data_IF_898446240436
#
_entry.id   IF_898446240436
#
_cell.length_a   1.000
_cell.length_b   1.000
_cell.length_c   1.000
_cell.angle_alpha   90.00
_cell.angle_beta   90.00
_cell.angle_gamma   90.00
#
_symmetry.space_group_name_H-M   'P 1'
#
loop_
_entity.id
_entity.type
_entity.pdbx_description
1 polymer ?
#
# COMPACT_ATOMS: atom_id res chain seq x y z
N UNK A 1 5.54 20.64 4.27
CA UNK A 1 4.14 21.59 4.56
C UNK A 1 3.15 21.93 3.76
N UNK A 2 2.86 21.64 2.67
CA UNK A 2 2.69 21.62 1.63
C UNK A 2 1.11 21.28 1.64
N UNK A 3 0.43 20.17 2.21
CA UNK A 3 -1.01 19.65 2.18
C UNK A 3 -1.95 20.31 2.89
N UNK A 4 -1.84 21.59 3.75
CA UNK A 4 -2.46 21.90 4.68
C UNK A 4 -3.57 22.92 3.97
N UNK A 5 -2.98 23.72 2.82
CA UNK A 5 -3.91 25.09 2.42
C UNK A 5 -5.04 24.15 0.84
N UNK A 6 -3.89 22.88 -0.26
CA UNK A 6 -4.60 22.36 -0.96
C UNK A 6 -5.64 21.49 -0.41
N UNK A 7 -5.70 20.46 0.45
CA UNK A 7 -6.14 19.84 1.03
C UNK A 7 -7.91 20.40 1.90
N UNK A 8 -7.58 21.66 2.24
CA UNK A 8 -8.84 22.13 3.05
C UNK A 8 -10.13 22.82 2.29
N UNK A 9 -9.74 23.19 1.00
CA UNK A 9 -10.65 23.59 -0.18
C UNK A 9 -11.42 22.41 -0.62
N UNK A 10 -11.14 20.96 -0.46
CA UNK A 10 -11.56 19.97 -1.02
C UNK A 10 -11.20 19.30 -2.48
N UNK A 11 -11.13 20.01 -3.50
CA UNK A 11 -10.78 20.05 -4.74
C UNK A 11 -9.96 19.26 -5.00
N UNK A 12 -8.60 19.30 -4.14
CA UNK A 12 -7.87 18.07 -4.39
C UNK A 12 -8.21 16.91 -4.02
N UNK A 13 -8.36 16.68 -2.93
CA UNK A 13 -9.21 15.29 -2.93
C UNK A 13 -10.30 14.77 -3.82
N UNK A 14 -11.18 15.48 -4.53
CA UNK A 14 -12.40 15.58 -5.51
C UNK A 14 -11.53 15.07 -7.00
N UNK A 15 -10.50 15.72 -7.33
CA UNK A 15 -9.43 15.52 -7.90
C UNK A 15 -8.71 13.79 -8.45
N UNK A 16 -8.52 13.50 -6.86
CA UNK A 16 -7.91 12.69 -6.87
C UNK A 16 -8.80 11.21 -6.43
N UNK A 17 -10.26 11.36 -6.46
CA UNK A 17 -11.23 10.54 -6.40
C UNK A 17 -11.30 10.00 -7.68
N UNK A 18 -11.63 11.54 -8.47
CA UNK A 18 -12.42 11.49 -10.12
C UNK A 18 -10.70 10.56 -11.00
N UNK A 19 -9.90 10.55 -10.85
CA UNK A 19 -8.36 10.04 -11.34
C UNK A 19 -8.43 8.33 -10.99
N UNK A 20 -8.73 8.23 -9.57
CA UNK A 20 -9.02 6.79 -9.20
C UNK A 20 -10.05 5.79 -9.85
N UNK A 21 -11.15 6.43 -10.10
CA UNK A 21 -12.60 6.35 -10.66
C UNK A 21 -13.13 7.63 -11.28
N UNK A 22 -12.56 7.57 -12.75
CA UNK A 22 -13.32 8.16 -13.72
C UNK A 22 -14.57 8.60 -13.73
N UNK A 23 -15.48 9.87 -13.27
CA UNK A 23 -16.70 10.22 -13.19
C UNK A 23 -17.41 9.80 -12.12
N UNK A 24 -16.62 9.11 -10.88
CA UNK A 24 -17.22 9.56 -9.80
C UNK A 24 -17.91 11.03 -8.76
N UNK A 25 -17.25 11.68 -9.90
CA UNK A 25 -17.08 13.22 -9.55
C UNK A 25 -17.99 14.14 -10.00
N UNK A 26 -19.60 14.59 -9.73
CA UNK A 26 -20.06 15.55 -10.11
C UNK A 26 -19.40 16.89 -10.25
N UNK A 27 -19.09 17.26 -11.42
CA UNK A 27 -17.83 18.60 -11.14
C UNK A 27 -19.15 19.50 -11.22
N UNK A 28 -20.17 19.31 -11.79
CA UNK A 28 -21.16 20.81 -11.50
C UNK A 28 -21.43 21.39 -10.36
N UNK A 29 -21.29 19.91 -9.32
CA UNK A 29 -21.67 20.42 -8.12
C UNK A 29 -20.61 21.04 -7.11
N UNK A 30 -19.41 21.05 -7.84
CA UNK A 30 -18.11 21.34 -6.83
C UNK A 30 -17.68 23.28 -6.89
N UNK A 31 -17.44 23.58 -6.11
CA UNK A 31 -17.68 24.99 -6.15
C UNK A 31 -15.40 24.80 -6.07
N UNK A 32 -15.11 25.78 -7.85
CA UNK A 32 -14.04 25.36 -8.50
C UNK A 32 -12.93 26.02 -7.61
N UNK A 33 -13.70 27.32 -7.69
CA UNK A 33 -12.64 28.96 -7.13
C UNK A 33 -13.51 29.07 -5.78
N UNK A 34 -12.95 28.38 -4.41
CA UNK A 34 -14.23 28.32 -3.68
C UNK A 34 -13.37 29.86 -2.85
N UNK A 35 -14.37 30.38 -2.53
CA UNK A 35 -13.91 31.95 -1.67
C UNK A 35 -13.79 32.00 -0.39
N UNK A 36 -14.78 31.09 0.33
CA UNK A 36 -15.29 31.00 1.64
C UNK A 36 -15.12 29.80 2.50
N UNK A 37 -14.85 29.35 3.42
CA UNK A 37 -15.07 28.54 4.44
C UNK A 37 -16.10 27.90 4.15
N UNK A 38 -16.85 28.39 4.14
CA UNK A 38 -18.28 27.61 3.60
C UNK A 38 -18.33 27.23 2.24
N UNK A 39 -17.68 27.19 1.49
CA UNK A 39 -17.29 26.61 0.14
C UNK A 39 -16.59 25.33 0.24
N UNK A 40 -15.57 25.40 1.00
CA UNK A 40 -14.76 24.21 1.46
C UNK A 40 -15.26 23.62 1.94
N UNK A 41 -16.19 23.42 3.05
CA UNK A 41 -17.11 22.50 3.96
C UNK A 41 -17.87 22.46 2.63
N UNK A 42 -18.94 22.75 1.70
CA UNK A 42 -19.57 21.86 0.75
C UNK A 42 -18.69 20.80 -0.09
N UNK A 43 -17.60 21.84 -0.66
CA UNK A 43 -16.38 20.33 -1.64
C UNK A 43 -16.27 19.48 -0.29
N UNK A 44 -15.92 19.69 0.72
CA UNK A 44 -15.35 18.53 1.84
C UNK A 44 -16.45 17.66 1.90
N UNK A 45 -17.39 17.74 2.10
CA UNK A 45 -18.74 16.94 2.04
C UNK A 45 -19.09 16.06 0.65
N UNK A 46 -18.72 16.94 -0.17
CA UNK A 46 -18.79 15.46 -1.38
C UNK A 46 -17.52 14.72 -1.58
N UNK A 47 -16.74 15.19 -0.91
CA UNK A 47 -15.63 14.57 -0.82
C UNK A 47 -16.24 13.23 0.16
N UNK A 48 -16.44 13.34 1.66
CA UNK A 48 -16.82 12.43 2.63
C UNK A 48 -18.56 12.18 1.86
N UNK A 49 -19.50 12.42 0.86
CA UNK A 49 -20.24 12.12 0.40
C UNK A 49 -20.17 10.75 -0.92
N UNK A 50 -19.01 11.32 -1.47
CA UNK A 50 -18.68 9.80 -2.65
C UNK A 50 -17.65 8.77 -1.84
N UNK A 51 -16.78 8.93 -1.02
CA UNK A 51 -16.19 7.87 -0.19
C UNK A 51 -17.33 6.88 0.41
N UNK A 52 -17.71 7.52 1.35
CA UNK A 52 -18.97 6.50 1.74
C UNK A 52 -20.02 6.10 0.88
N UNK A 53 -20.05 6.18 -0.57
CA UNK A 53 -21.09 5.19 -1.60
C UNK A 53 -19.77 4.45 -2.34
N UNK A 54 -20.72 3.62 -3.23
CA UNK A 54 -20.27 2.84 -4.42
C UNK A 54 -19.61 4.15 -5.24
N UNK A 55 -18.37 3.48 -5.77
CA UNK A 55 -17.16 2.56 -5.95
C UNK A 55 -16.39 2.26 -4.49
N UNK A 56 -16.41 3.19 -3.97
CA UNK A 56 -15.55 3.37 -2.91
C UNK A 56 -15.65 2.82 -1.35
N UNK A 57 -17.43 3.05 -1.15
CA UNK A 57 -17.96 1.74 0.14
C UNK A 57 -17.11 2.00 1.32
N UNK A 58 -16.41 3.51 1.60
CA UNK A 58 -15.24 3.41 2.57
C UNK A 58 -15.52 4.29 4.07
N UNK A 59 -16.34 3.56 4.92
CA UNK A 59 -16.27 4.27 6.32
C UNK A 59 -15.42 5.08 7.14
N UNK A 60 -16.63 6.24 7.01
CA UNK A 60 -15.59 7.26 7.66
C UNK A 60 -16.16 7.02 9.37
N UNK A 61 -16.10 6.50 9.89
CA UNK A 61 -16.51 6.73 11.53
C UNK A 61 -15.43 7.96 11.77
N UNK A 62 -16.73 9.11 12.47
CA UNK A 62 -16.61 10.39 12.95
C UNK A 62 -15.68 11.29 12.19
N UNK A 63 -15.79 10.94 11.39
CA UNK A 63 -15.26 12.37 10.40
C UNK A 63 -16.15 13.28 9.32
N UNK A 64 -16.34 14.53 9.86
CA UNK A 64 -16.90 15.68 8.74
C UNK A 64 -16.60 15.97 7.15
N UNK A 65 -16.71 16.17 6.92
CA UNK A 65 -16.58 17.37 5.69
C UNK A 65 -16.23 19.22 6.35
N UNK A 66 -16.68 19.16 7.81
CA UNK A 66 -16.05 20.37 8.26
C UNK A 66 -14.65 20.31 9.01
N UNK A 67 -14.40 19.13 9.55
CA UNK A 67 -13.05 18.86 10.00
C UNK A 67 -11.81 18.62 9.03
N UNK A 68 -12.51 18.34 7.48
CA UNK A 68 -11.62 18.59 6.68
C UNK A 68 -11.12 20.22 6.53
N UNK A 69 -12.12 20.88 6.19
CA UNK A 69 -12.01 22.17 5.90
C UNK A 69 -11.56 22.78 6.96
N UNK A 70 -11.74 22.96 8.30
CA UNK A 70 -11.02 23.51 9.30
C UNK A 70 -9.38 22.91 9.29
N UNK A 71 -8.51 22.00 8.28
CA UNK A 71 -7.54 21.36 8.65
C UNK A 71 -7.44 20.60 9.49
N UNK A 72 -8.29 19.69 10.18
CA UNK A 72 -7.95 18.88 11.24
C UNK A 72 -7.16 17.79 10.95
N UNK A 73 -5.17 18.06 10.90
CA UNK A 73 -4.82 16.58 10.63
C UNK A 73 -4.99 15.34 10.49
N UNK A 74 -5.55 15.13 11.47
CA UNK A 74 -6.46 13.65 11.61
C UNK A 74 -7.05 13.62 10.84
N UNK A 75 -8.01 14.29 10.77
CA UNK A 75 -9.31 14.12 9.55
C UNK A 75 -8.74 13.94 8.29
N UNK A 76 -7.80 14.86 7.73
CA UNK A 76 -7.21 14.90 6.28
C UNK A 76 -6.21 13.44 6.42
N UNK A 77 -5.38 13.00 7.56
CA UNK A 77 -4.94 11.90 7.14
C UNK A 77 -5.65 10.51 7.03
N UNK A 78 -6.50 10.43 7.80
CA UNK A 78 -7.49 9.21 7.28
C UNK A 78 -7.82 8.80 6.43
N UNK A 79 -8.81 10.02 5.97
CA UNK A 79 -9.21 10.10 4.44
C UNK A 79 -8.24 10.40 3.56
N UNK A 80 -7.25 10.80 3.66
CA UNK A 80 -5.81 10.11 2.31
C UNK A 80 -5.68 8.50 2.66
N UNK A 81 -5.47 7.91 3.52
CA UNK A 81 -5.17 6.88 4.40
C UNK A 81 -6.39 5.98 3.74
N UNK A 82 -7.90 5.96 3.68
CA UNK A 82 -7.99 5.24 3.55
C UNK A 82 -8.56 4.88 1.70
N UNK A 83 -8.37 6.31 1.14
CA UNK A 83 -8.10 6.69 -0.71
C UNK A 83 -6.88 5.71 -0.61
N UNK A 84 -6.13 5.86 0.08
CA UNK A 84 -4.71 5.27 -0.53
C UNK A 84 -4.56 3.71 -0.37
N UNK A 85 -5.50 3.36 0.32
CA UNK A 85 -5.53 1.81 1.00
C UNK A 85 -6.33 0.97 0.10
N UNK A 86 -7.57 1.92 -0.50
CA UNK A 86 -8.09 1.23 -1.59
C UNK A 86 -7.87 1.46 -2.36
N UNK A 87 -7.06 2.06 -3.29
CA UNK A 87 -6.37 2.39 -4.26
C UNK A 87 -5.14 0.81 -4.72
N UNK A 88 -4.30 0.68 -3.50
CA UNK A 88 -3.97 0.09 -3.65
C UNK A 88 -4.54 -1.97 -3.66
N UNK A 89 -5.41 -1.81 -2.74
CA UNK A 89 -6.47 -3.23 -2.80
C UNK A 89 -6.96 -2.87 -3.94
N UNK A 90 -7.78 -2.44 -5.09
CA UNK A 90 -8.01 -2.18 -6.31
C UNK A 90 -6.89 -2.30 -7.59
N UNK A 91 -5.90 -2.27 -7.39
CA UNK A 91 -4.77 -2.16 -8.16
C UNK A 91 -4.21 -3.55 -8.26
N UNK A 92 -3.77 -4.72 -6.95
CA UNK A 92 -4.27 -5.83 -6.59
C UNK A 92 -5.25 -7.27 -7.07
N UNK A 93 -6.25 -5.97 -6.87
CA UNK A 93 -7.82 -6.97 -7.61
C UNK A 93 -7.85 -6.87 -9.10
N UNK A 94 -7.05 -5.67 -9.46
CA UNK A 94 -7.05 -5.78 -10.88
C UNK A 94 -6.00 -6.70 -11.85
N UNK A 95 -5.07 -6.95 -10.89
CA UNK A 95 -4.06 -8.80 -11.24
C UNK A 95 -4.74 -9.83 -10.94
N UNK A 96 -6.00 -9.87 -10.51
CA UNK A 96 -6.86 -11.06 -10.51
C UNK A 96 -6.85 -11.87 -11.50
N UNK A 97 -6.46 -13.58 -11.55
CA UNK A 97 -6.33 -14.43 -12.68
C UNK A 97 -7.50 -15.20 -11.75
N UNK A 98 -8.01 -15.48 -13.27
CA UNK A 98 -9.56 -16.59 -13.60
C UNK A 98 -10.38 -16.70 -12.23
N UNK A 99 -10.95 -15.23 -11.53
CA UNK A 99 -11.51 -15.22 -10.30
C UNK A 99 -11.07 -15.18 -9.10
N UNK A 100 -9.79 -15.50 -9.23
CA UNK A 100 -8.78 -15.55 -7.83
C UNK A 100 -8.32 -14.80 -7.61
N UNK A 101 -8.18 -14.21 -5.93
CA UNK A 101 -7.56 -13.27 -5.36
C UNK A 101 -5.48 -13.82 -5.35
N UNK A 102 -4.86 -12.68 -6.01
CA UNK A 102 -3.41 -12.45 -6.33
C UNK A 102 -2.74 -12.69 -4.97
N UNK A 103 -2.05 -14.07 -4.77
CA UNK A 103 -0.71 -13.86 -3.31
C UNK A 103 0.12 -13.42 -3.49
N UNK A 104 1.06 -12.61 -2.59
CA UNK A 104 2.43 -11.53 -2.50
C UNK A 104 3.26 -12.59 -2.88
N UNK A 105 3.45 -13.77 -2.77
CA UNK A 105 3.99 -15.09 -3.10
C UNK A 105 3.86 -14.91 -4.71
N UNK A 106 2.76 -15.10 -5.50
CA UNK A 106 2.55 -15.26 -6.55
C UNK A 106 3.03 -14.08 -7.60
N UNK A 107 2.45 -12.50 -6.60
CA UNK A 107 3.33 -11.54 -7.32
C UNK A 107 4.55 -11.69 -7.89
N UNK A 108 5.42 -11.86 -6.89
CA UNK A 108 6.91 -12.11 -6.60
C UNK A 108 7.33 -13.15 -7.64
N UNK A 109 6.40 -14.11 -7.56
CA UNK A 109 7.16 -15.24 -8.47
C UNK A 109 6.98 -14.67 -10.27
N UNK A 110 5.77 -14.00 -10.32
CA UNK A 110 5.15 -13.86 -11.90
C UNK A 110 6.56 -12.38 -12.22
N UNK A 111 6.78 -11.28 -11.25
CA UNK A 111 7.62 -10.59 -11.37
C UNK A 111 8.98 -10.90 -11.59
N UNK A 112 9.33 -12.05 -10.61
CA UNK A 112 10.77 -12.77 -11.23
C UNK A 112 10.72 -12.93 -12.36
N UNK A 113 9.64 -14.12 -12.99
CA UNK A 113 9.58 -14.12 -14.37
C UNK A 113 9.87 -13.12 -15.34
N UNK A 114 9.14 -12.03 -15.21
CA UNK A 114 9.39 -10.76 -16.14
C UNK A 114 10.65 -10.09 -16.21
N UNK A 115 11.36 -10.28 -15.12
CA UNK A 115 12.60 -9.78 -14.96
C UNK A 115 13.46 -10.71 -15.81
N UNK A 116 13.51 -11.46 -15.83
CA UNK A 116 14.39 -12.83 -16.30
C UNK A 116 13.95 -12.88 -17.75
N UNK A 117 13.01 -11.85 -18.52
CA UNK A 117 12.77 -12.02 -19.48
C UNK A 117 13.66 -10.39 -20.33
N UNK A 118 13.67 -8.95 -19.34
CA UNK A 118 14.86 -7.69 -19.87
C UNK A 118 15.54 -7.97 -20.33
N UNK A 119 15.96 -7.17 -21.48
CA UNK A 119 17.12 -7.16 -22.07
C UNK A 119 18.48 -6.46 -21.33
N UNK A 120 18.46 -5.96 -20.39
CA UNK A 120 19.46 -5.98 -19.56
C UNK A 120 19.85 -6.43 -18.44
N UNK A 121 19.03 -6.88 -17.76
CA UNK A 121 19.03 -8.11 -16.73
C UNK A 121 20.39 -7.38 -15.41
N UNK A 122 19.79 -6.03 -14.97
CA UNK A 122 20.50 -5.60 -14.17
C UNK A 122 20.71 -5.80 -13.02
N UNK A 123 19.31 -6.99 -12.26
CA UNK A 123 19.22 -7.05 -11.32
C UNK A 123 18.72 -9.01 -11.54
N UNK A 124 18.99 -9.60 -9.85
CA UNK A 124 18.38 -10.92 -9.65
C UNK A 124 17.21 -11.14 -9.14
N UNK A 125 16.42 -12.47 -9.56
CA UNK A 125 14.93 -12.72 -9.11
C UNK A 125 15.47 -12.46 -7.56
N UNK A 126 14.43 -12.04 -7.49
CA UNK A 126 13.77 -11.70 -5.18
C UNK A 126 13.18 -12.73 -4.18
N UNK A 127 13.89 -13.50 -3.20
CA UNK A 127 13.13 -14.40 -2.38
C UNK A 127 12.10 -13.03 -1.26
N UNK A 128 12.41 -12.52 -1.13
CA UNK A 128 11.62 -11.62 -0.19
C UNK A 128 11.43 -10.09 -0.87
N UNK A 129 9.92 -9.69 -0.11
CA UNK A 129 9.95 -8.14 -0.62
C UNK A 129 11.09 -6.68 0.11
N UNK A 130 11.63 -7.94 1.59
CA UNK A 130 12.44 -6.96 1.99
C UNK A 130 14.23 -6.84 1.51
N UNK A 131 14.16 -7.44 0.56
CA UNK A 131 15.98 -7.35 0.26
C UNK A 131 16.61 -6.37 -0.31
N UNK A 132 17.57 -5.98 0.47
CA UNK A 132 18.54 -4.76 0.05
C UNK A 132 18.78 -4.99 -1.33
N UNK A 133 18.77 -5.12 -2.15
CA UNK A 133 18.95 -5.66 -3.66
C UNK A 133 18.18 -4.52 -4.12
N UNK A 134 17.18 -4.54 -3.41
CA UNK A 134 15.81 -3.74 -4.20
C UNK A 134 15.91 -2.36 -4.05
N UNK A 135 16.67 -1.70 -2.93
CA UNK A 135 16.89 -0.49 -2.73
C UNK A 135 17.71 0.20 -4.00
N UNK A 136 18.36 -0.84 -4.80
CA UNK A 136 19.03 0.06 -5.70
C UNK A 136 18.20 0.24 -6.84
N UNK A 137 17.11 -0.13 -6.83
CA UNK A 137 16.04 0.57 -7.66
C UNK A 137 16.11 -0.37 -9.23
N UNK A 138 17.03 -1.28 -9.49
CA UNK A 138 17.34 -2.19 -10.48
C UNK A 138 16.25 -3.30 -11.02
N UNK A 139 15.71 -3.57 -10.02
CA UNK A 139 14.37 -4.28 -10.32
C UNK A 139 13.15 -4.20 -10.64
N UNK A 140 13.19 -2.55 -10.65
CA UNK A 140 12.25 -2.08 -11.20
C UNK A 140 12.50 -1.75 -12.40
N UNK A 141 13.43 -1.62 -12.64
CA UNK A 141 14.16 -1.21 -14.25
C UNK A 141 14.16 -2.23 -14.89
N UNK A 142 14.25 -3.69 -14.68
CA UNK A 142 14.34 -4.65 -15.55
C UNK A 142 12.87 -4.91 -15.43
N UNK A 143 11.53 -4.58 -14.22
CA UNK A 143 10.42 -4.78 -14.89
C UNK A 143 9.66 -3.92 -16.13
N UNK A 144 10.27 -2.75 -16.03
CA UNK A 144 9.69 -2.07 -16.87
C UNK A 144 10.62 -1.74 -18.26
N UNK A 145 11.77 -2.77 -18.50
CA UNK A 145 12.25 -2.85 -19.59
C UNK A 145 11.66 -3.84 -19.88
N UNK A 146 10.89 -4.62 -20.03
CA UNK A 146 10.03 -5.72 -20.96
C UNK A 146 9.04 -4.95 -21.17
N UNK A 147 8.29 -3.44 -20.16
CA UNK A 147 6.67 -3.55 -21.23
C UNK A 147 7.48 -1.98 -21.84
N UNK A 148 8.31 -1.47 -21.87
CA UNK A 148 8.80 -1.14 -22.58
C UNK A 148 9.29 -1.38 -23.86
N UNK A 149 7.92 -1.52 -24.87
CA UNK A 149 8.20 -2.58 -26.19
C UNK A 149 8.70 -1.70 -27.07
N UNK A 150 8.77 -0.32 -27.12
CA UNK A 150 9.45 0.89 -28.20
C UNK A 150 10.61 1.20 -27.87
N UNK A 151 11.54 0.61 -26.32
CA UNK A 151 12.61 0.73 -26.35
C UNK A 151 13.41 2.32 -26.67
N UNK A 152 12.34 3.23 -26.06
CA UNK A 152 12.81 5.10 -26.35
C UNK A 152 12.52 5.50 -25.17
N UNK A 153 12.01 4.71 -24.05
CA UNK A 153 11.80 5.46 -22.39
C UNK A 153 12.91 5.14 -21.93
N UNK A 154 13.27 4.12 -21.93
CA UNK A 154 14.72 3.98 -21.10
C UNK A 154 15.91 3.70 -21.93
N UNK A 155 17.01 4.81 -21.15
CA UNK A 155 18.36 4.63 -21.45
C UNK A 155 19.13 4.05 -20.65
N UNK A 156 19.90 2.55 -21.06
CA UNK A 156 20.91 2.29 -19.97
C UNK A 156 21.53 2.76 -19.46
N UNK A 157 22.06 4.29 -20.51
CA UNK A 157 23.25 4.94 -20.17
C UNK A 157 23.20 6.04 -18.65
N UNK A 158 21.68 6.38 -18.43
CA UNK A 158 20.92 6.72 -17.29
C UNK A 158 20.70 6.60 -16.21
N UNK A 159 21.16 4.73 -16.19
CA UNK A 159 21.07 4.09 -15.03
C UNK A 159 21.93 3.62 -14.14
N UNK A 160 22.20 4.10 -13.17
CA UNK A 160 23.41 3.51 -12.13
C UNK A 160 23.38 2.16 -12.02
N UNK A 161 24.03 1.48 -12.20
CA UNK A 161 24.56 0.10 -11.77
C UNK A 161 25.67 -0.02 -11.21
N UNK A 162 26.56 1.06 -10.54
CA UNK A 162 27.95 0.38 -10.12
C UNK A 162 27.32 0.98 -8.68
N UNK A 163 27.20 0.26 -7.46
CA UNK A 163 27.09 0.60 -6.49
C UNK A 163 27.94 -0.10 -5.50
N UNK A 164 29.32 -0.50 -5.71
CA UNK A 164 30.03 -0.90 -4.94
C UNK A 164 30.84 -0.15 -4.22
N UNK A 165 31.29 -0.40 -2.94
CA UNK A 165 31.64 0.81 -1.70
C UNK A 165 33.31 0.78 -1.84
N UNK A 166 33.76 1.96 -2.66
CA UNK A 166 35.29 1.96 -2.87
C UNK A 166 35.86 3.15 -2.13
N UNK A 167 36.03 2.85 -0.87
CA UNK A 167 36.70 3.77 -0.16
C UNK A 167 37.77 4.88 -0.45
N UNK A 168 38.56 3.50 -1.46
CA UNK A 168 39.82 4.17 -2.30
C UNK A 168 39.73 5.22 -3.26
N UNK A 169 38.46 5.59 -3.89
CA UNK A 169 38.04 5.86 -4.75
C UNK A 169 36.84 7.13 -4.22
N UNK A 170 37.18 7.70 -3.09
CA UNK A 170 36.34 8.68 -2.68
C UNK A 170 34.40 8.53 -2.84
N UNK A 171 33.85 7.18 -3.18
CA UNK A 171 32.49 6.87 -2.81
C UNK A 171 32.19 7.13 -1.20
N UNK A 172 31.60 8.28 -1.27
CA UNK A 172 30.93 7.79 0.53
C UNK A 172 29.57 7.50 0.21
N UNK A 173 29.46 6.85 1.34
CA UNK A 173 27.73 6.38 1.71
C UNK A 173 26.69 7.21 1.48
N UNK A 174 26.84 8.58 1.32
CA UNK A 174 26.13 9.64 0.50
C UNK A 174 25.99 9.47 -1.04
N UNK A 175 27.31 9.20 -1.79
CA UNK A 175 27.14 9.53 -3.18
C UNK A 175 26.24 8.04 -3.20
N UNK A 176 26.27 7.14 -2.76
CA UNK A 176 25.48 5.27 -2.83
C UNK A 176 23.86 5.81 -2.54
N UNK A 177 23.95 6.97 -1.73
CA UNK A 177 22.15 7.10 -1.45
C UNK A 177 21.93 7.99 -2.88
N UNK A 178 22.46 8.76 -2.66
CA UNK A 178 21.90 9.65 -4.22
C UNK A 178 22.15 8.83 -5.57
N UNK A 179 22.40 8.45 -5.40
CA UNK A 179 22.33 6.93 -7.09
C UNK A 179 21.63 6.32 -6.97
N UNK A 180 20.73 5.51 -5.50
CA UNK A 180 19.45 5.23 -5.25
C UNK A 180 18.27 5.88 -5.27
N UNK A 181 18.55 6.68 -4.89
CA UNK A 181 17.00 8.09 -5.33
C UNK A 181 17.08 8.43 -6.36
N UNK A 182 18.01 8.75 -7.09
CA UNK A 182 18.39 9.07 -8.90
C UNK A 182 17.30 7.88 -9.12
N UNK A 183 18.00 6.61 -9.25
CA UNK A 183 17.32 5.22 -9.90
C UNK A 183 15.92 5.26 -9.12
N UNK A 184 15.24 5.40 -8.52
CA UNK A 184 13.91 5.40 -7.52
C UNK A 184 12.96 5.86 -8.24
N UNK A 185 13.45 7.43 -8.56
CA UNK A 185 13.16 8.54 -9.03
C UNK A 185 12.51 8.67 -10.60
N UNK A 186 13.25 7.68 -10.83
CA UNK A 186 13.61 7.75 -12.36
C UNK A 186 12.53 6.64 -12.97
N UNK A 187 12.67 5.71 -11.79
CA UNK A 187 11.51 4.33 -12.20
C UNK A 187 10.08 4.84 -11.48
N UNK A 188 9.80 5.65 -10.28
CA UNK A 188 8.78 6.51 -10.19
C UNK A 188 8.08 7.27 -11.28
N UNK A 189 8.66 8.00 -11.92
CA UNK A 189 8.71 8.73 -13.23
C UNK A 189 8.36 7.98 -14.29
N UNK A 190 8.92 6.98 -14.34
CA UNK A 190 8.76 6.27 -15.67
C UNK A 190 7.28 5.38 -15.37
N UNK A 191 6.93 4.57 -14.80
CA UNK A 191 5.93 3.84 -14.09
C UNK A 191 4.53 4.90 -14.39
N UNK A 192 4.88 6.08 -13.79
CA UNK A 192 3.68 7.25 -13.74
C UNK A 192 3.37 7.57 -15.77
N UNK A 193 4.43 7.72 -16.50
CA UNK A 193 4.53 8.05 -17.64
C UNK A 193 3.67 7.15 -18.67
N UNK A 194 4.03 5.70 -18.12
CA UNK A 194 3.27 4.83 -18.37
C UNK A 194 1.90 4.19 -17.68
N UNK A 195 1.31 5.39 -17.18
CA UNK A 195 0.38 5.12 -16.93
C UNK A 195 -0.21 5.25 -15.28
N UNK A 196 0.34 4.21 -14.73
CA UNK A 196 0.55 3.88 -13.16
C UNK A 196 0.21 5.14 -12.33
N UNK A 197 -0.85 4.77 -11.80
CA UNK A 197 -0.55 5.69 -10.35
C UNK A 197 -0.17 5.20 -9.08
N UNK A 198 0.74 6.00 -8.57
CA UNK A 198 1.61 5.23 -7.04
C UNK A 198 1.74 6.22 -6.04
N UNK A 199 1.59 5.22 -4.78
CA UNK A 199 1.00 5.90 -3.53
C UNK A 199 2.60 5.48 -2.91
N UNK A 200 3.68 5.76 -3.47
CA UNK A 200 5.00 4.98 -2.48
C UNK A 200 5.78 6.07 -2.00
N UNK A 201 6.34 6.52 -1.31
CA UNK A 201 7.33 6.92 -0.81
C UNK A 201 8.97 7.32 -1.36
N UNK A 202 9.83 7.75 -1.71
CA UNK A 202 10.84 7.42 -2.20
C UNK A 202 11.69 6.57 -1.06
N UNK A 203 11.83 7.05 0.06
CA UNK A 203 12.16 6.41 1.42
C UNK A 203 11.62 5.17 1.65
N UNK A 204 10.61 4.51 1.46
CA UNK A 204 10.13 3.56 1.59
C UNK A 204 11.45 2.16 0.73
N UNK A 205 10.91 3.07 -0.78
CA UNK A 205 11.96 1.90 -1.65
C UNK A 205 13.92 2.15 -1.08
N UNK A 206 13.64 3.09 -1.05
CA UNK A 206 15.56 2.93 -0.28
C UNK A 206 15.51 2.19 0.58
N UNK A 207 14.17 2.14 1.57
CA UNK A 207 14.82 1.27 2.88
C UNK A 207 14.32 -0.34 2.81
N UNK A 208 14.03 -0.73 1.12
CA UNK A 208 13.53 -1.59 0.91
C UNK A 208 12.42 -1.88 1.91
N UNK A 209 11.32 -1.74 2.22
CA UNK A 209 10.09 -1.75 2.93
C UNK A 209 9.04 -2.92 2.00
N UNK A 210 8.72 -3.87 2.23
CA UNK A 210 8.23 -4.54 2.00
C UNK A 210 6.80 -4.09 1.45
N UNK A 211 6.02 -3.10 1.68
CA UNK A 211 4.52 -2.59 1.60
C UNK A 211 5.06 -2.05 0.31
N UNK A 212 5.84 -1.04 0.59
CA UNK A 212 6.49 -0.10 -0.51
C UNK A 212 6.83 -0.84 -2.26
N UNK A 213 7.73 -1.81 -2.08
CA UNK A 213 7.85 -2.47 -3.21
C UNK A 213 6.81 -3.56 -3.79
N UNK A 214 6.06 -4.17 -2.41
CA UNK A 214 5.33 -5.15 -3.24
C UNK A 214 4.08 -3.70 -3.74
N UNK A 215 3.78 -2.63 -3.68
CA UNK A 215 2.70 -1.65 -4.28
C UNK A 215 3.40 -0.90 -5.39
N UNK A 216 4.57 -0.78 -5.74
CA UNK A 216 5.98 -0.50 -7.17
C UNK A 216 5.06 -1.65 -7.86
N UNK A 217 6.06 -2.77 -7.57
CA UNK A 217 5.89 -4.06 -8.38
C UNK A 217 4.46 -4.31 -8.76
N UNK A 218 3.47 -4.19 -7.90
CA UNK A 218 2.20 -4.66 -8.55
C UNK A 218 1.45 -3.63 -9.47
N UNK A 219 1.83 -2.36 -9.37
CA UNK A 219 1.31 -1.13 -10.00
C UNK A 219 2.04 -1.20 -11.35
N UNK A 220 3.33 -1.71 -11.51
CA UNK A 220 3.91 -1.92 -13.04
C UNK A 220 3.29 -3.24 -13.31
N UNK A 221 2.89 -4.29 -12.71
CA UNK A 221 2.72 -5.33 -13.05
C UNK A 221 1.37 -5.09 -13.48
N UNK A 222 0.08 -4.19 -13.15
CA UNK A 222 -0.89 -3.98 -13.30
C UNK A 222 -1.40 -3.19 -14.67
N UNK A 223 0.19 -2.28 -15.09
CA UNK A 223 -0.26 -1.33 -16.21
C UNK A 223 0.56 -2.47 -17.32
N UNK A 224 1.16 -2.95 -17.13
CA UNK A 224 1.69 -4.14 -18.36
C UNK A 224 0.43 -4.97 -18.65
N UNK A 225 -0.48 -5.54 -17.82
CA UNK A 225 -1.88 -5.92 -17.97
C UNK A 225 -2.82 -5.10 -18.97
N UNK A 226 -3.03 -3.91 -18.71
CA UNK A 226 -3.36 -2.94 -19.26
C UNK A 226 -3.17 -2.83 -20.77
N UNK A 227 -2.01 -2.66 -20.90
CA UNK A 227 -1.01 -2.77 -22.22
C UNK A 227 -1.41 -4.02 -23.25
N UNK A 228 -1.58 -4.92 -22.62
CA UNK A 228 -1.72 -6.35 -23.05
C UNK A 228 -0.12 -7.12 -23.72
N UNK A 229 0.92 -6.09 -22.84
CA UNK A 229 2.19 -7.00 -23.10
C UNK A 229 2.34 -8.11 -22.43
N UNK A 230 1.55 -8.59 -21.17
CA UNK A 230 1.81 -9.76 -20.23
C UNK A 230 0.97 -10.83 -20.84
N UNK A 231 0.06 -10.82 -21.52
CA UNK A 231 -1.37 -11.50 -21.68
C UNK A 231 -1.14 -13.12 -21.88
N UNK A 232 -0.51 -13.05 -22.74
CA UNK A 232 0.05 -14.45 -23.54
C UNK A 232 1.10 -15.26 -22.69
N UNK A 233 2.19 -14.63 -22.33
CA UNK A 233 2.80 -15.38 -21.27
C UNK A 233 2.43 -15.72 -20.24
N UNK A 234 1.29 -15.02 -19.51
CA UNK A 234 0.88 -15.34 -18.47
C UNK A 234 -0.40 -16.48 -18.10
N UNK A 235 -0.99 -16.51 -18.65
CA UNK A 235 -2.62 -17.43 -18.92
C UNK A 235 -1.74 -18.89 -18.58
N UNK A 236 -1.11 -18.98 -19.78
CA UNK A 236 -0.02 -19.84 -20.38
C UNK A 236 0.93 -20.73 -18.47
N UNK A 237 1.22 -19.96 -18.38
CA UNK A 237 2.00 -20.55 -16.78
C UNK A 237 1.61 -20.62 -15.53
N UNK A 238 0.24 -20.27 -15.25
CA UNK A 238 -0.74 -19.93 -14.12
C UNK A 238 -1.47 -21.82 -14.63
N UNK A 239 -1.44 -22.03 -15.57
CA UNK A 239 -1.54 -23.97 -15.85
C UNK A 239 -1.06 -24.72 -14.92
N UNK A 240 0.17 -24.33 -14.80
CA UNK A 240 0.92 -25.46 -14.09
C UNK A 240 0.99 -25.21 -12.84
N UNK A 241 0.48 -24.49 -11.78
CA UNK A 241 0.10 -24.06 -10.35
C UNK A 241 -0.80 -25.28 -9.86
N UNK A 242 -0.36 -26.11 -9.18
CA UNK A 242 -2.06 -26.49 -7.94
C UNK A 242 -3.37 -25.86 -7.74
N UNK A 243 -4.28 -26.49 -7.74
CA UNK A 243 -5.18 -25.35 -7.51
C UNK A 243 -5.99 -25.62 -5.91
N UNK A 244 -5.23 -26.28 -5.49
CA UNK A 244 -5.58 -26.70 -3.95
C UNK A 244 -5.50 -26.63 -2.61
N UNK A 245 -4.35 -25.35 -3.07
CA UNK A 245 -3.61 -24.94 -1.50
C UNK A 245 -3.94 -23.53 -1.21
N UNK A 246 -4.99 -23.13 -1.81
CA UNK A 246 -5.28 -21.80 -1.50
C UNK A 246 -6.43 -20.98 -0.87
N UNK A 247 -7.02 -22.25 -0.15
CA UNK A 247 -8.42 -21.89 0.27
C UNK A 247 -8.10 -21.82 1.96
N UNK A 248 -7.38 -22.44 2.77
CA UNK A 248 -7.30 -23.00 3.81
C UNK A 248 -6.33 -21.71 4.84
N UNK A 249 -5.95 -20.80 3.84
CA UNK A 249 -4.46 -20.33 4.55
C UNK A 249 -5.02 -18.91 4.42
N UNK A 250 -5.92 -18.06 3.55
CA UNK A 250 -6.11 -16.73 3.35
C UNK A 250 -7.35 -16.60 4.34
N UNK A 251 -8.42 -17.38 4.70
CA UNK A 251 -9.72 -17.18 5.47
C UNK A 251 -8.95 -17.08 7.33
N UNK A 252 -7.75 -17.79 7.12
CA UNK A 252 -7.46 -18.36 8.35
C UNK A 252 -6.38 -16.20 8.80
N UNK A 253 -6.14 -16.12 8.18
CA UNK A 253 -5.17 -15.02 8.42
C UNK A 253 -6.10 -13.89 8.30
N UNK A 254 -7.11 -13.85 7.58
CA UNK A 254 -8.16 -12.21 7.41
C UNK A 254 -9.23 -12.41 9.17
N UNK A 255 -9.31 -13.61 9.31
CA UNK A 255 -10.43 -13.48 10.35
C UNK A 255 -9.35 -12.96 11.60
N UNK A 256 -8.11 -13.55 12.01
CA UNK A 256 -7.16 -13.36 12.80
C UNK A 256 -6.87 -12.00 13.08
N UNK A 257 -6.45 -11.11 11.83
CA UNK A 257 -6.54 -9.92 11.56
C UNK A 257 -7.65 -8.91 12.20
N UNK A 258 -8.68 -9.70 11.98
CA UNK A 258 -10.10 -8.92 12.16
C UNK A 258 -10.47 -8.98 13.38
N UNK A 259 -10.26 -10.48 14.26
CA UNK A 259 -10.44 -10.63 15.69
C UNK A 259 -9.48 -9.76 16.62
N UNK A 260 -8.57 -9.62 16.16
CA UNK A 260 -7.43 -8.26 16.98
C UNK A 260 -7.83 -7.28 17.19
N UNK A 261 -8.86 -6.92 16.14
CA UNK A 261 -9.44 -5.26 16.18
C UNK A 261 -10.72 -4.90 16.79
N UNK A 262 -11.57 -6.28 17.43
CA UNK A 262 -12.72 -6.19 18.14
C UNK A 262 -12.65 -6.11 19.50
N UNK A 263 -11.74 -6.66 19.86
CA UNK A 263 -11.71 -6.20 21.46
C UNK A 263 -10.66 -5.34 22.46
N UNK A 264 -11.66 -4.34 22.59
CA UNK A 264 -11.94 -3.63 23.48
C UNK A 264 -12.75 -2.53 23.38
N UNK A 265 -13.66 -2.82 24.71
CA UNK A 265 -14.66 -1.62 25.29
C UNK A 265 -13.92 -1.28 26.44
N UNK A 266 -13.34 0.34 26.77
CA UNK A 266 -13.26 0.26 28.37
C UNK A 266 -14.42 0.90 28.56
N UNK A 267 -15.15 0.43 29.80
CA UNK A 267 -16.02 0.97 30.55
C UNK A 267 -15.48 1.06 32.12
N UNK A 268 -15.04 2.37 32.86
CA UNK A 268 -15.06 2.88 34.00
C UNK A 268 -15.84 3.72 34.46
N UNK A 269 -16.66 3.17 34.94
CA UNK A 269 -17.43 4.09 36.28
C UNK A 269 -17.30 3.22 37.97
N UNK A 270 -16.77 3.68 38.91
CA UNK A 270 -16.25 3.32 40.44
C UNK A 270 -17.97 2.76 40.94
N UNK A 271 -17.86 2.34 42.50
CA UNK A 271 -18.29 2.80 43.67
C UNK A 271 -18.81 1.84 44.26
N UNK A 272 -17.54 1.36 45.47
CA UNK A 272 -18.18 0.91 47.15
C UNK A 272 -19.57 0.68 47.27
N UNK A 273 -19.53 -0.90 47.75
CA UNK A 273 -19.84 -0.74 48.82
C UNK A 273 -19.77 -2.14 50.07
N UNK A 274 -18.68 -2.12 50.78
CA UNK A 274 -18.99 -3.45 52.22
C UNK A 274 -19.62 -5.00 52.27
N UNK A 275 -19.01 -5.74 53.30
CA UNK A 275 -20.16 -6.54 53.99
C UNK A 275 -19.78 -8.18 53.54
N UNK A 276 -18.79 -8.19 54.78
CA UNK A 276 -18.78 -9.58 55.39
C UNK A 276 -18.30 -10.78 54.51
N UNK A 277 -17.59 -11.80 55.63
CA UNK A 277 -16.99 -13.24 54.89
C UNK A 277 -18.06 -14.64 56.13
N UNK A 278 -18.73 -14.98 55.34
CA UNK A 278 -19.19 -16.46 56.72
C UNK A 278 -19.20 -17.68 55.48
N UNK A 279 -18.27 -18.67 56.30
CA UNK A 279 -18.40 -19.97 56.76
C UNK A 279 -18.26 -21.08 55.68
N UNK A 280 -17.48 -22.20 55.87
CA UNK A 280 -17.11 -23.19 55.46
C UNK A 280 -18.02 -24.15 54.98
N UNK A 281 -17.35 -24.97 54.23
CA UNK A 281 -17.45 -26.80 54.36
C UNK A 281 -16.45 -27.93 54.33
N UNK A 282 -15.25 -27.98 54.69
CA UNK A 282 -14.63 -29.30 55.01
C UNK A 282 -14.66 -30.27 53.68
N UNK A 283 -13.86 -30.53 53.00
CA UNK A 283 -13.20 -31.87 53.85
C UNK A 283 -12.08 -32.42 53.02
N UNK A 284 -11.03 -33.01 54.00
CA UNK A 284 -10.26 -34.28 53.90
C UNK A 284 -8.99 -34.16 53.29
N UNK A 285 -7.82 -34.43 53.95
CA UNK A 285 -6.90 -35.48 54.44
C UNK A 285 -5.81 -35.87 53.91
N UNK A 286 -4.81 -35.84 53.90
CA UNK A 286 -4.01 -36.49 54.14
C UNK A 286 -2.35 -35.73 54.71
N UNK A 287 -1.89 -35.55 55.69
CA UNK A 287 -0.60 -36.52 56.03
C UNK A 287 0.92 -36.17 55.34
N UNK A 288 2.11 -35.53 55.79
CA UNK A 288 2.88 -36.01 56.73
C UNK A 288 4.26 -35.73 57.23
N UNK A 289 4.58 -35.50 58.45
CA UNK A 289 6.01 -35.16 58.81
C UNK A 289 6.79 -34.84 58.10
N UNK A 290 8.08 -34.14 59.24
CA UNK A 290 8.38 -33.85 60.81
C UNK A 290 9.78 -32.86 60.31
N UNK A 291 10.14 -32.50 61.21
CA UNK A 291 11.21 -32.24 62.26
C UNK A 291 12.43 -31.03 61.85
N UNK A 292 12.81 -30.28 62.45
CA UNK A 292 13.75 -29.91 62.57
C UNK A 292 14.80 -28.53 61.76
#
# INVERSE_FOLDING_TARGET
MYMKGDSMNGILLLKILDRIHPGCVNWMKVKVAPKNKWDYVLNCNLVIGIISKEPYDLKTTNIGGVDIAEGKLKAILSVAGQIQRYFMIKTLKELKFADKYVTDDQIRDWSNSITLQSPYRFSQPIKKWNERSLSTGLYFFDLLAVLDTTKTLIDPLQVYTDFTLNEDMGIDEGVLIEKKISNISAVITLTRKLGGILFVHIQDLIEAKSQGTLTIVATILAVGLRMGNFSRSFEQRMSTYPKDSYQSRYTKTLTEKLEITQERPRDSTNSRNDGNPIINIDNDNDKKEAEE
#
